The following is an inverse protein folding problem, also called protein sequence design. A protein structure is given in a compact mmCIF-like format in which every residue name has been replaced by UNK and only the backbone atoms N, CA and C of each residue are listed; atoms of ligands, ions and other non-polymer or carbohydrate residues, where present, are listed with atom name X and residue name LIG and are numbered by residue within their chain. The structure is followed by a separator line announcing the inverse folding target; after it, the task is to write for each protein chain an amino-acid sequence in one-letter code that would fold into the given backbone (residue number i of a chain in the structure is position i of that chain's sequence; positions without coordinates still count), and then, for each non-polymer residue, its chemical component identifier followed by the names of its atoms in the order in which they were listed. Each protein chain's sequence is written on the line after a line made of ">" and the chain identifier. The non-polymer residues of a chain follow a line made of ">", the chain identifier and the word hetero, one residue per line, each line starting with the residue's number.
data_IF_575644473267
#
_entry.id   IF_575644473267
#
_cell.length_a   1.000
_cell.length_b   1.000
_cell.length_c   1.000
_cell.angle_alpha   90.00
_cell.angle_beta   90.00
_cell.angle_gamma   90.00
#
_symmetry.space_group_name_H-M   'P 1'
#
loop_
_entity.id
_entity.type
_entity.pdbx_description
1 polymer ?
#
# COMPACT_ATOMS: atom_id res chain seq x y z
N UNK A 1 -18.63 7.41 -11.78
CA UNK A 1 -17.33 7.33 -11.96
C UNK A 1 -16.39 7.40 -10.53
N UNK A 2 -16.07 6.08 -10.42
CA UNK A 2 -15.59 6.17 -8.92
C UNK A 2 -13.98 6.56 -9.17
N UNK A 3 -13.38 7.65 -7.95
CA UNK A 3 -12.56 8.00 -8.09
C UNK A 3 -11.35 7.34 -7.01
N UNK A 4 -10.38 6.87 -8.04
CA UNK A 4 -8.76 6.69 -7.18
C UNK A 4 -7.78 7.03 -6.78
N UNK A 5 -7.41 7.37 -6.11
CA UNK A 5 -6.05 7.88 -5.46
C UNK A 5 -5.05 6.76 -5.79
N UNK A 6 -4.11 7.60 -6.66
CA UNK A 6 -3.44 6.42 -6.71
C UNK A 6 -1.81 6.91 -5.61
N UNK A 7 -1.38 6.23 -4.79
CA UNK A 7 -0.74 6.88 -3.67
C UNK A 7 0.60 6.30 -3.90
N UNK A 8 1.73 7.73 -3.78
CA UNK A 8 3.12 7.49 -4.10
C UNK A 8 3.88 7.98 -3.02
N UNK A 9 5.19 7.13 -2.89
CA UNK A 9 5.84 7.89 -1.66
C UNK A 9 7.29 8.08 -2.16
N UNK A 10 8.26 8.51 -1.74
CA UNK A 10 9.10 8.65 -2.38
C UNK A 10 10.12 7.36 -2.48
N UNK A 11 11.00 7.13 -3.83
CA UNK A 11 11.28 5.35 -4.27
C UNK A 11 9.80 4.67 -4.64
N UNK A 12 9.04 5.23 -5.15
CA UNK A 12 7.70 4.09 -5.67
C UNK A 12 8.19 5.17 -7.37
N UNK A 13 7.82 3.92 -7.89
CA UNK A 13 7.84 3.60 -9.50
C UNK A 13 6.89 3.26 -10.47
N UNK A 14 5.85 2.54 -10.10
CA UNK A 14 4.70 2.20 -10.60
C UNK A 14 3.87 2.81 -11.23
N UNK A 15 3.61 4.00 -10.84
CA UNK A 15 2.40 5.10 -10.50
C UNK A 15 2.00 5.04 -12.20
N UNK A 16 2.52 5.35 -13.20
CA UNK A 16 2.02 5.06 -14.75
C UNK A 16 1.15 4.19 -14.95
N UNK A 17 2.00 2.74 -14.83
CA UNK A 17 1.05 1.97 -15.24
C UNK A 17 -0.34 1.28 -14.40
N UNK A 18 -0.32 1.90 -13.15
CA UNK A 18 -1.46 2.12 -12.64
C UNK A 18 -2.31 2.96 -12.55
N UNK A 19 -2.07 4.08 -13.00
CA UNK A 19 -3.18 5.14 -13.60
C UNK A 19 -3.82 4.35 -14.91
N UNK A 20 -2.81 4.13 -15.68
CA UNK A 20 -3.04 3.55 -17.34
C UNK A 20 -4.30 2.11 -16.85
N UNK A 21 -3.89 1.16 -16.02
CA UNK A 21 -4.92 -0.02 -15.60
C UNK A 21 -6.32 0.37 -14.99
N UNK A 22 -6.01 1.85 -14.07
CA UNK A 22 -7.49 2.15 -13.59
C UNK A 22 -8.64 2.91 -14.57
N UNK A 23 -7.75 3.34 -15.15
CA UNK A 23 -8.60 4.02 -16.52
C UNK A 23 -9.12 2.88 -17.68
N UNK A 24 -8.63 1.85 -17.94
CA UNK A 24 -8.70 0.72 -18.49
C UNK A 24 -10.17 0.19 -18.29
N UNK A 25 -10.52 0.16 -16.63
CA UNK A 25 -11.40 -0.59 -16.10
C UNK A 25 -12.01 0.04 -16.33
N UNK A 26 -12.32 1.82 -16.26
CA UNK A 26 -13.79 2.69 -16.07
C UNK A 26 -13.34 3.47 -14.68
N UNK A 27 -12.10 3.35 -13.95
CA UNK A 27 -12.10 4.23 -12.78
C UNK A 27 -11.15 5.41 -13.28
N UNK A 28 -11.69 6.41 -12.59
CA UNK A 28 -10.88 7.92 -12.76
C UNK A 28 -9.63 7.93 -11.42
N UNK A 29 -8.60 7.40 -11.98
CA UNK A 29 -7.26 7.54 -11.00
C UNK A 29 -6.85 9.27 -10.78
N UNK A 30 -6.34 9.52 -10.01
CA UNK A 30 -5.46 10.76 -9.73
C UNK A 30 -4.42 10.36 -8.65
N UNK A 31 -2.85 10.84 -9.75
CA UNK A 31 -1.82 10.91 -8.48
C UNK A 31 -2.22 11.63 -7.30
N UNK A 32 -1.55 11.34 -6.33
CA UNK A 32 -1.88 11.60 -4.74
C UNK A 32 0.20 10.95 -4.54
N UNK A 33 0.34 12.20 -4.79
CA UNK A 33 1.50 12.17 -3.49
C UNK A 33 2.11 12.54 -2.03
N UNK A 34 2.81 11.49 -1.59
CA UNK A 34 2.78 11.53 -0.07
C UNK A 34 3.20 13.18 0.91
N UNK A 35 3.41 14.06 0.04
CA UNK A 35 3.25 15.71 0.00
C UNK A 35 2.25 16.10 0.35
N UNK A 36 1.40 15.42 -0.16
CA UNK A 36 0.06 16.09 -0.65
C UNK A 36 -0.89 16.53 0.85
N UNK A 37 -2.15 17.21 1.13
CA UNK A 37 -2.45 17.45 2.25
C UNK A 37 -3.43 15.97 2.43
N UNK A 38 -3.28 15.03 3.82
CA UNK A 38 -4.47 14.08 3.78
C UNK A 38 -5.88 14.17 3.81
N UNK A 39 -5.83 15.55 3.87
CA UNK A 39 -7.43 15.76 4.13
C UNK A 39 -8.40 15.26 2.64
N UNK A 40 -7.54 15.56 1.38
CA UNK A 40 -7.62 15.26 0.15
C UNK A 40 -8.27 13.51 0.12
N UNK A 41 -7.36 12.98 0.74
CA UNK A 41 -7.96 11.48 0.68
C UNK A 41 -9.33 11.38 0.70
N UNK A 42 -10.06 11.99 1.42
CA UNK A 42 -11.80 11.57 1.97
C UNK A 42 -12.57 11.97 0.69
N UNK A 43 -12.07 12.57 -0.45
CA UNK A 43 -12.49 12.95 -1.74
C UNK A 43 -12.43 11.50 -1.96
N UNK A 44 -11.89 10.39 -2.25
CA UNK A 44 -11.63 9.21 -2.59
C UNK A 44 -12.94 8.09 -2.26
N UNK A 45 -13.02 7.28 -3.84
CA UNK A 45 -13.75 6.12 -3.44
C UNK A 45 -12.74 4.51 -2.70
N UNK A 46 -11.66 5.13 -3.56
CA UNK A 46 -10.58 4.02 -3.15
C UNK A 46 -9.49 4.35 -3.43
N UNK A 47 -8.23 3.30 -2.99
CA UNK A 47 -6.90 4.00 -2.51
C UNK A 47 -6.17 2.85 -3.50
N UNK A 48 -5.32 2.96 -4.34
CA UNK A 48 -4.10 2.03 -4.63
C UNK A 48 -3.01 2.59 -3.70
N UNK A 49 -2.04 1.60 -3.37
CA UNK A 49 -0.42 2.08 -2.90
C UNK A 49 0.05 1.52 -4.28
N UNK A 50 1.19 2.02 -4.72
CA UNK A 50 2.08 1.98 -5.93
C UNK A 50 3.01 0.67 -5.71
N UNK A 51 4.03 -0.19 -6.30
CA UNK A 51 4.94 -0.59 -6.08
C UNK A 51 6.09 0.43 -6.13
N UNK A 52 7.09 -0.21 -5.85
CA UNK A 52 8.72 0.99 -6.08
C UNK A 52 9.54 0.03 -4.84
N UNK A 53 10.35 1.33 -4.39
CA UNK A 53 11.07 1.23 -2.98
C UNK A 53 10.78 2.21 -1.98
N UNK A 54 9.51 2.48 -1.48
CA UNK A 54 9.44 3.69 -0.52
C UNK A 54 10.15 4.08 0.45
N UNK A 55 11.03 5.20 0.33
CA UNK A 55 11.87 5.48 1.34
C UNK A 55 12.95 4.80 0.95
N UNK A 56 13.17 3.73 -0.14
CA UNK A 56 14.34 2.97 -0.28
C UNK A 56 15.19 2.33 0.59
N UNK A 57 13.54 1.47 1.55
CA UNK A 57 13.63 0.97 2.66
C UNK A 57 14.48 -0.59 2.74
N UNK A 58 15.59 -0.55 3.09
CA UNK A 58 16.33 -1.96 2.58
C UNK A 58 16.12 -3.09 3.88
N UNK A 59 16.01 -2.54 4.76
CA UNK A 59 16.03 -3.54 6.06
C UNK A 59 14.73 -3.98 6.35
N UNK A 60 13.54 -3.43 6.33
CA UNK A 60 12.14 -3.99 6.29
C UNK A 60 11.08 -2.92 5.29
N UNK A 61 11.13 -3.23 4.17
CA UNK A 61 10.38 -2.57 3.26
C UNK A 61 8.80 -2.37 3.50
N UNK A 62 8.86 -0.77 3.31
CA UNK A 62 7.27 -0.37 4.09
C UNK A 62 7.20 0.12 5.01
N UNK A 63 8.33 0.30 5.85
CA UNK A 63 8.02 0.30 7.51
C UNK A 63 7.78 2.00 6.86
N UNK A 64 8.80 2.95 6.76
CA UNK A 64 8.84 4.36 6.90
C UNK A 64 7.27 4.75 6.07
N UNK A 65 7.13 3.89 5.03
CA UNK A 65 5.44 4.54 4.30
C UNK A 65 4.70 3.89 5.03
N UNK A 66 4.46 3.13 6.29
CA UNK A 66 3.88 2.77 7.03
C UNK A 66 3.24 3.59 8.17
N UNK A 67 4.18 4.20 8.31
CA UNK A 67 4.23 4.93 9.74
C UNK A 67 4.14 7.03 9.17
N UNK A 68 3.36 6.56 7.84
CA UNK A 68 3.42 8.52 6.94
C UNK A 68 1.78 8.47 7.37
N UNK A 69 1.35 9.90 8.14
CA UNK A 69 0.59 10.21 8.18
C UNK A 69 -0.67 10.02 6.63
N UNK A 70 -0.41 9.87 6.03
CA UNK A 70 -1.28 9.45 4.75
C UNK A 70 -1.78 7.95 4.66
N UNK A 71 -1.00 6.87 5.37
CA UNK A 71 -1.63 5.87 5.81
C UNK A 71 -2.32 5.48 7.10
N UNK A 72 -2.41 6.68 7.82
CA UNK A 72 -3.54 6.73 9.06
C UNK A 72 -4.74 7.12 8.62
N UNK A 73 -4.58 8.16 7.59
CA UNK A 73 -5.88 8.51 6.80
C UNK A 73 -6.21 7.90 5.89
N UNK A 74 -5.82 6.44 5.51
CA UNK A 74 -6.08 5.63 4.73
C UNK A 74 -6.99 4.72 5.22
N UNK A 75 -6.50 4.50 7.11
CA UNK A 75 -7.07 3.60 7.83
C UNK A 75 -8.10 3.64 7.99
N UNK A 76 -8.67 5.15 8.18
CA UNK A 76 -9.69 5.98 9.07
C UNK A 76 -10.83 5.53 7.73
N UNK A 77 -10.68 5.87 5.88
CA UNK A 77 -11.11 5.23 5.44
C UNK A 77 -11.69 4.10 4.61
N UNK A 78 -10.65 3.30 5.40
CA UNK A 78 -10.70 1.53 5.15
C UNK A 78 -11.59 1.30 5.75
N UNK A 79 -11.94 1.81 7.60
CA UNK A 79 -12.62 1.86 8.28
C UNK A 79 -14.65 1.94 7.92
N UNK A 80 -14.49 2.82 6.96
CA UNK A 80 -15.53 3.17 5.96
C UNK A 80 -16.18 2.77 5.49
N UNK A 81 -15.53 1.39 4.90
CA UNK A 81 -15.47 0.59 3.88
C UNK A 81 -14.86 0.77 2.11
N UNK A 82 -14.49 1.75 2.37
CA UNK A 82 -13.43 2.30 1.14
C UNK A 82 -12.28 0.86 0.79
N UNK A 83 -12.27 0.47 -0.75
CA UNK A 83 -10.92 -0.18 -0.84
C UNK A 83 -9.88 0.11 -0.66
N UNK A 84 -9.08 -0.57 -0.23
CA UNK A 84 -7.60 -0.07 -0.48
C UNK A 84 -6.50 -1.61 -1.25
N UNK A 85 -5.84 -1.05 -2.01
CA UNK A 85 -4.87 -2.33 -2.97
C UNK A 85 -3.35 -1.55 -2.57
N UNK A 86 -2.61 -2.83 -2.14
CA UNK A 86 -1.48 -2.53 -2.01
C UNK A 86 -0.86 -3.46 -3.37
N UNK A 87 0.36 -2.87 -4.51
CA UNK A 87 0.70 -3.71 -5.29
C UNK A 87 2.36 -3.58 -5.02
N UNK A 88 3.22 -4.85 -5.00
CA UNK A 88 4.48 -5.26 -4.64
C UNK A 88 4.91 -4.74 -3.47
N UNK A 89 5.65 -3.38 -3.42
CA UNK A 89 5.88 -2.69 -2.31
C UNK A 89 4.50 -2.15 -1.53
N UNK A 90 3.47 -1.65 -2.16
CA UNK A 90 2.70 -1.12 -1.57
C UNK A 90 1.33 -2.38 -0.65
N UNK A 91 1.82 -3.70 -1.31
CA UNK A 91 1.22 -4.85 -0.36
C UNK A 91 1.92 -4.41 0.87
N UNK A 92 3.60 -4.48 1.01
CA UNK A 92 4.42 -4.65 2.09
C UNK A 92 3.91 -3.59 3.00
N UNK A 93 3.70 -2.62 2.50
CA UNK A 93 3.44 -1.22 2.97
C UNK A 93 1.69 -1.78 4.06
N UNK A 94 0.78 -1.93 3.44
CA UNK A 94 -0.41 -2.75 3.61
C UNK A 94 -0.06 -3.57 5.45
N UNK A 95 0.54 -4.83 4.96
CA UNK A 95 1.04 -5.69 5.92
C UNK A 95 1.82 -4.53 7.03
N UNK A 96 2.71 -3.91 7.41
CA UNK A 96 3.91 -3.12 7.94
C UNK A 96 2.44 -1.96 8.82
N UNK A 97 1.47 -1.75 7.72
CA UNK A 97 0.58 -0.71 8.71
C UNK A 97 -0.71 -1.64 9.36
N UNK A 98 -0.88 -2.56 9.45
CA UNK A 98 -1.91 -3.30 9.70
C UNK A 98 -3.40 -3.72 9.27
N UNK A 99 -2.98 -3.05 8.00
CA UNK A 99 -4.20 -2.60 7.23
C UNK A 99 -4.52 -4.33 6.41
N UNK A 100 -3.40 -4.86 6.51
CA UNK A 100 -3.68 -6.31 5.83
C UNK A 100 -2.74 -7.22 7.13
N UNK A 101 -3.37 -7.95 7.97
CA UNK A 101 -4.98 -8.86 7.54
C UNK A 101 -5.97 -8.03 8.46
N UNK A 102 -5.56 -6.84 8.52
CA UNK A 102 -6.89 -5.76 9.02
C UNK A 102 -7.76 -6.15 10.37
N UNK A 103 -7.28 -6.39 11.11
CA UNK A 103 -7.55 -6.98 12.27
C UNK A 103 -8.14 -5.94 13.22
N UNK A 104 -8.92 -5.74 14.08
CA UNK A 104 -9.22 -4.42 15.04
C UNK A 104 -8.24 -3.38 15.26
N UNK A 105 -8.92 -2.54 14.95
CA UNK A 105 -8.19 -1.17 15.11
C UNK A 105 -6.30 -1.60 14.48
N UNK A 106 -6.66 -2.06 13.30
CA UNK A 106 -5.41 -2.57 11.91
C UNK A 106 -4.34 -2.51 13.41
N UNK A 107 -4.31 -3.35 14.20
CA UNK A 107 -2.95 -3.71 14.70
C UNK A 107 -2.46 -4.57 13.82
N UNK A 108 -1.11 -4.31 14.27
CA UNK A 108 0.07 -5.42 13.20
C UNK A 108 -0.07 -6.71 13.42
N UNK A 109 -0.51 -7.32 12.72
CA UNK A 109 -1.01 -9.06 12.92
C UNK A 109 0.11 -9.93 11.78
N UNK A 110 0.66 -9.70 10.90
CA UNK A 110 1.70 -10.33 10.32
C UNK A 110 2.90 -9.77 9.55
N UNK A 111 3.89 -10.38 9.11
CA UNK A 111 5.15 -9.99 8.68
C UNK A 111 5.69 -10.50 7.08
N UNK A 112 5.64 -9.49 6.31
CA UNK A 112 6.31 -10.16 4.77
C UNK A 112 7.51 -10.47 4.83
N UNK A 113 8.29 -12.14 5.07
CA UNK A 113 9.74 -11.90 4.81
C UNK A 113 9.95 -12.76 3.15
N UNK A 114 11.30 -13.63 3.53
CA UNK A 114 11.58 -14.62 1.99
C UNK A 114 10.96 -15.65 1.86
N UNK A 115 10.63 -15.82 1.16
CA UNK A 115 10.16 -16.86 0.82
C UNK A 115 10.73 -18.26 0.91
N UNK A 116 10.37 -19.05 1.70
CA UNK A 116 11.78 -20.09 2.43
C UNK A 116 11.07 -21.76 2.69
N UNK A 117 11.38 -22.62 2.40
CA UNK A 117 10.70 -23.81 2.41
C UNK A 117 12.09 -24.51 3.14
N UNK A 118 11.26 -25.63 4.25
CA UNK A 118 11.84 -26.29 4.86
C UNK A 118 12.18 -27.91 4.07
N UNK A 119 13.45 -28.19 3.75
CA UNK A 119 13.75 -29.68 3.46
C UNK A 119 14.57 -30.16 4.07
N UNK A 120 13.92 -31.57 4.25
CA UNK A 120 14.73 -32.70 5.15
C UNK A 120 15.74 -31.71 6.27
N UNK A 121 14.94 -30.86 7.36
CA UNK A 121 15.12 -30.25 8.43
C UNK A 121 16.22 -29.04 7.85
N UNK A 122 16.24 -28.90 6.45
CA UNK A 122 17.55 -27.78 6.21
C UNK A 122 16.08 -26.18 5.22
N UNK A 123 16.22 -25.33 5.91
CA UNK A 123 15.94 -23.96 4.96
C UNK A 123 16.23 -23.53 3.60
N UNK A 124 15.08 -23.78 3.25
CA UNK A 124 15.89 -23.42 1.25
C UNK A 124 15.23 -22.37 0.57
N UNK A 125 15.90 -21.73 -0.26
CA UNK A 125 15.30 -20.53 -0.60
C UNK A 125 14.44 -21.10 -1.73
N UNK A 126 13.49 -19.55 -2.34
CA UNK A 126 12.49 -20.60 -3.17
C UNK A 126 12.71 -19.29 -4.47
#
# INVERSE_FOLDING_TARGET
>A
MSSIAVIQFPGSNTERETLMACRRVGLRPVEFLWNESTEKLMQFDGYVIVGGFSYEDRSRAGIIAALDPIIKQVKLEAEKGKPVLGISNGAQILVESGLVPGLQGYSIGMALTDNKRVKKGRVVGV
#
